data_IF_902410643374
#
_entry.id   IF_902410643374
#
_cell.length_a   1.000
_cell.length_b   1.000
_cell.length_c   1.000
_cell.angle_alpha   90.00
_cell.angle_beta   90.00
_cell.angle_gamma   90.00
#
_symmetry.space_group_name_H-M   'P 1'
#
loop_
_entity.id
_entity.type
_entity.pdbx_description
1 polymer ?
#
# COMPACT_ATOMS: atom_id res chain seq x y z
N UNK A 1 21.09 -2.39 -13.67
CA UNK A 1 20.75 -3.59 -13.33
C UNK A 1 19.45 -4.17 -14.16
N UNK A 2 19.01 -2.93 -15.06
CA UNK A 2 18.27 -3.08 -15.83
C UNK A 2 16.80 -2.95 -14.92
N UNK A 3 16.41 -3.43 -14.22
CA UNK A 3 14.87 -3.65 -13.09
C UNK A 3 14.25 -2.34 -13.56
N UNK A 4 13.14 -3.01 -13.95
CA UNK A 4 11.96 -1.47 -14.45
C UNK A 4 11.27 -1.06 -13.08
N UNK A 5 11.43 0.62 -13.33
CA UNK A 5 10.42 0.65 -12.14
C UNK A 5 8.85 0.42 -11.93
N UNK A 6 8.22 0.24 -11.21
CA UNK A 6 6.74 0.03 -10.56
C UNK A 6 5.91 1.34 -9.88
N UNK A 7 5.11 1.84 -10.16
CA UNK A 7 4.22 2.89 -10.23
C UNK A 7 3.14 2.72 -9.03
N UNK A 8 3.17 2.94 -7.80
CA UNK A 8 2.32 2.88 -6.41
C UNK A 8 1.36 4.18 -6.50
N UNK A 9 0.14 4.16 -6.50
CA UNK A 9 -1.26 5.42 -6.56
C UNK A 9 -1.71 4.81 -5.54
N UNK A 10 -2.20 5.76 -4.66
CA UNK A 10 -2.94 5.71 -3.21
C UNK A 10 -4.47 6.38 -3.85
N UNK A 11 -5.17 6.66 -3.07
CA UNK A 11 -6.39 6.39 -2.82
C UNK A 11 -7.81 5.66 -2.93
N UNK A 12 -8.16 5.19 -1.89
CA UNK A 12 -9.07 3.82 -1.94
C UNK A 12 -10.71 4.51 -2.33
N UNK A 13 -10.69 5.43 -2.66
CA UNK A 13 -12.17 6.22 -3.34
C UNK A 13 -11.91 6.27 -4.65
N UNK A 14 -10.86 6.22 -4.88
CA UNK A 14 -10.31 5.72 -7.29
C UNK A 14 -8.57 6.67 -6.87
N UNK A 15 -7.90 6.39 -8.04
CA UNK A 15 -6.65 6.53 -8.26
C UNK A 15 -6.61 7.68 -7.89
N UNK A 16 -5.46 8.17 -6.93
CA UNK A 16 -4.80 9.73 -6.46
C UNK A 16 -3.80 9.74 -7.25
N UNK A 17 -4.05 10.14 -8.50
CA UNK A 17 -2.99 10.76 -9.62
C UNK A 17 -2.95 12.14 -9.58
N UNK A 18 -1.35 12.69 -9.81
CA UNK A 18 -1.07 13.97 -9.94
C UNK A 18 -1.76 14.49 -11.10
N UNK A 19 -2.54 15.17 -11.29
CA UNK A 19 -3.66 15.42 -12.34
C UNK A 19 -3.02 16.26 -13.56
N UNK A 20 -1.70 16.66 -13.92
CA UNK A 20 -1.12 16.70 -15.50
C UNK A 20 0.16 16.52 -14.93
N UNK A 21 0.41 16.42 -16.15
CA UNK A 21 2.18 16.04 -16.60
C UNK A 21 2.15 16.38 -17.90
N UNK A 22 4.40 16.82 -17.92
CA UNK A 22 4.29 17.05 -19.14
C UNK A 22 5.09 16.21 -19.71
N UNK A 23 4.91 15.56 -20.84
CA UNK A 23 6.04 14.90 -21.55
C UNK A 23 7.30 15.80 -22.80
N UNK A 24 8.34 15.37 -21.81
CA UNK A 24 9.04 16.59 -22.39
C UNK A 24 9.73 15.53 -24.25
N UNK A 25 10.51 16.45 -24.44
CA UNK A 25 10.97 15.98 -26.12
C UNK A 25 11.91 14.73 -26.14
N UNK A 26 12.50 14.33 -24.79
CA UNK A 26 13.14 13.00 -24.54
C UNK A 26 11.91 12.01 -24.06
N UNK A 27 10.81 11.86 -24.01
CA UNK A 27 9.74 11.19 -23.29
C UNK A 27 9.37 10.99 -22.12
N UNK A 28 10.45 11.69 -21.06
CA UNK A 28 10.17 11.81 -19.86
C UNK A 28 8.89 12.65 -19.55
N UNK A 29 8.25 12.18 -18.74
CA UNK A 29 7.32 12.51 -17.65
C UNK A 29 7.83 13.56 -16.52
N UNK A 30 6.97 14.90 -16.30
CA UNK A 30 6.99 15.65 -15.38
C UNK A 30 5.80 16.01 -14.80
N UNK A 31 5.50 16.10 -13.93
CA UNK A 31 4.46 17.01 -13.33
C UNK A 31 4.71 18.51 -13.37
N UNK A 32 3.58 18.74 -14.17
CA UNK A 32 2.90 20.38 -14.76
C UNK A 32 2.89 21.07 -13.33
N UNK A 33 3.21 22.36 -13.52
CA UNK A 33 3.22 22.82 -12.06
C UNK A 33 1.99 23.33 -12.09
N UNK A 34 1.50 23.32 -11.19
CA UNK A 34 0.23 23.38 -10.20
C UNK A 34 -0.39 25.08 -10.31
N UNK A 35 -1.57 25.41 -10.26
CA UNK A 35 -2.37 26.59 -9.72
C UNK A 35 -2.35 26.53 -8.10
N UNK A 36 -2.85 27.71 -7.39
CA UNK A 36 -3.07 28.09 -6.47
C UNK A 36 -3.92 27.35 -5.60
N UNK A 37 -4.84 26.15 -6.00
CA UNK A 37 -5.62 25.44 -5.21
C UNK A 37 -5.30 24.34 -5.95
N UNK A 38 -4.42 23.63 -6.50
CA UNK A 38 -3.98 22.73 -6.33
C UNK A 38 -2.58 22.07 -5.44
N UNK A 39 -1.68 23.83 -5.42
CA UNK A 39 -0.92 23.85 -4.30
C UNK A 39 -1.06 23.66 -2.87
N UNK A 40 -2.36 23.83 -2.51
CA UNK A 40 -3.04 23.90 -1.70
C UNK A 40 -3.24 22.42 -0.94
N UNK A 41 -4.01 21.48 -1.91
CA UNK A 41 -4.25 20.34 -1.68
C UNK A 41 -3.31 19.40 -2.08
N UNK A 42 -1.96 19.74 -2.34
CA UNK A 42 -0.85 18.63 -2.91
C UNK A 42 0.41 19.48 -2.12
N UNK A 43 0.80 20.72 -1.79
CA UNK A 43 1.82 21.56 -1.34
C UNK A 43 2.43 20.69 -0.38
N UNK A 44 1.84 20.05 0.60
CA UNK A 44 3.07 19.31 1.84
C UNK A 44 3.24 18.33 1.54
N UNK A 45 3.17 17.52 0.04
CA UNK A 45 4.01 16.70 -0.34
C UNK A 45 4.89 16.98 -1.38
N UNK A 46 4.48 18.00 -2.25
CA UNK A 46 5.82 18.94 -3.16
C UNK A 46 7.16 19.06 -2.32
N UNK A 47 7.27 19.55 -1.43
CA UNK A 47 8.38 20.00 -0.77
C UNK A 47 9.18 18.94 -0.52
N UNK A 48 8.84 17.61 0.05
CA UNK A 48 9.33 16.46 0.59
C UNK A 48 9.68 15.70 -0.55
N UNK A 49 9.55 15.64 -2.02
CA UNK A 49 9.38 14.43 -3.04
C UNK A 49 10.39 15.13 -3.95
N UNK A 50 10.81 16.27 -3.64
CA UNK A 50 12.07 16.69 -4.90
C UNK A 50 11.53 16.73 -6.58
N UNK A 51 10.53 16.55 -7.00
CA UNK A 51 9.65 16.57 -8.17
C UNK A 51 10.17 17.33 -9.20
N UNK A 52 10.81 17.31 -9.50
CA UNK A 52 11.05 18.14 -11.20
C UNK A 52 10.08 18.98 -11.60
N UNK A 53 9.45 20.21 -11.80
CA UNK A 53 8.17 20.75 -12.31
C UNK A 53 8.83 21.06 -13.89
N UNK A 54 7.57 21.09 -14.80
CA UNK A 54 7.70 21.54 -16.16
C UNK A 54 6.30 22.04 -16.26
N UNK A 55 6.99 23.06 -17.28
CA UNK A 55 5.96 24.50 -17.75
C UNK A 55 5.47 23.48 -18.38
N UNK A 56 3.86 24.42 -18.82
CA UNK A 56 2.96 23.67 -20.47
C UNK A 56 3.56 23.60 -21.70
N UNK A 57 4.48 24.89 -21.75
CA UNK A 57 5.39 25.26 -22.59
C UNK A 57 6.86 24.30 -23.29
N UNK A 58 7.18 23.45 -22.26
CA UNK A 58 8.25 22.52 -22.02
C UNK A 58 8.12 21.22 -22.72
N UNK A 59 6.80 20.73 -23.20
CA UNK A 59 6.59 19.66 -23.97
C UNK A 59 4.95 19.85 -24.44
N UNK A 60 4.25 18.00 -24.12
CA UNK A 60 2.67 17.78 -24.11
C UNK A 60 2.43 17.88 -22.47
N UNK A 61 1.26 18.09 -22.38
CA UNK A 61 0.57 18.16 -21.79
C UNK A 61 -0.50 16.89 -21.72
N UNK A 62 -0.67 15.99 -20.72
CA UNK A 62 -1.26 15.17 -20.32
C UNK A 62 -2.02 14.79 -19.54
N UNK A 63 -3.13 15.02 -19.42
CA UNK A 63 -4.41 14.54 -18.03
C UNK A 63 -4.59 13.28 -17.84
N UNK A 64 -4.39 13.37 -16.34
CA UNK A 64 -4.38 12.50 -15.69
C UNK A 64 -6.15 12.32 -14.74
N UNK A 65 -7.56 12.34 -15.13
CA UNK A 65 -8.41 12.11 -14.01
C UNK A 65 -8.85 10.78 -14.01
N UNK A 66 -8.72 10.31 -12.97
CA UNK A 66 -8.93 9.05 -12.43
C UNK A 66 -10.73 9.15 -12.18
N UNK A 67 -11.66 8.02 -11.96
CA UNK A 67 -12.88 7.98 -11.42
C UNK A 67 -12.47 8.63 -9.87
N UNK A 68 -13.60 9.28 -9.15
CA UNK A 68 -13.66 9.37 -8.07
C UNK A 68 -15.52 8.44 -7.37
N UNK A 69 -14.97 6.87 -7.16
CA UNK A 69 -15.30 5.84 -6.94
C UNK A 69 -16.11 6.69 -5.58
N UNK A 70 -17.86 6.02 -4.68
CA UNK A 70 -17.92 6.38 -3.53
C UNK A 70 -17.08 5.81 -2.76
N UNK A 71 -16.81 6.44 -1.08
CA UNK A 71 -16.65 5.89 -0.09
C UNK A 71 -16.20 4.57 0.21
N UNK A 72 -15.31 3.90 0.48
CA UNK A 72 -15.35 2.22 0.91
C UNK A 72 -16.70 2.07 1.98
N UNK A 73 -16.99 2.90 3.01
CA UNK A 73 -18.16 2.52 3.61
C UNK A 73 -19.64 2.68 3.09
N UNK A 74 -19.54 3.71 1.91
CA UNK A 74 -21.16 3.55 1.05
C UNK A 74 -20.68 2.30 0.65
N UNK A 75 -19.59 1.86 -0.23
CA UNK A 75 -19.66 1.06 -0.89
C UNK A 75 -20.44 -0.53 -0.35
N UNK A 76 -19.62 -0.86 0.91
CA UNK A 76 -19.83 -1.85 1.61
C UNK A 76 -21.47 -2.04 2.02
N UNK A 77 -22.60 -0.79 2.49
CA UNK A 77 -23.52 -0.79 2.30
C UNK A 77 -24.01 -1.62 0.99
N UNK A 78 -24.14 -1.56 0.07
CA UNK A 78 -24.96 -2.09 -0.94
C UNK A 78 -24.78 -3.65 -0.47
N UNK A 79 -23.99 -4.20 -0.11
CA UNK A 79 -23.90 -5.99 0.79
C UNK A 79 -23.91 -6.66 -0.84
N UNK A 80 -23.01 -5.94 -2.28
CA UNK A 80 -23.01 -6.13 -3.47
C UNK A 80 -21.54 -6.80 -3.60
N UNK A 81 -21.26 -8.20 -3.61
CA UNK A 81 -19.93 -8.33 -3.98
C UNK A 81 -19.30 -8.55 -5.64
N UNK A 82 -20.48 -8.56 -6.53
CA UNK A 82 -20.50 -8.58 -7.68
C UNK A 82 -20.44 -7.33 -8.24
N UNK A 83 -20.97 -6.18 -7.53
CA UNK A 83 -20.77 -4.97 -7.78
C UNK A 83 -19.36 -4.22 -7.21
N UNK A 84 -18.79 -4.65 -5.77
CA UNK A 84 -17.51 -4.40 -5.32
C UNK A 84 -16.14 -4.81 -6.32
N UNK A 85 -16.37 -6.08 -6.97
CA UNK A 85 -15.86 -6.99 -8.43
C UNK A 85 -15.74 -6.27 -9.48
N UNK A 86 -17.08 -5.58 -10.11
CA UNK A 86 -16.80 -4.83 -11.67
C UNK A 86 -16.30 -3.14 -11.03
N UNK A 87 -16.73 -2.84 -10.00
CA UNK A 87 -15.74 -1.22 -9.65
C UNK A 87 -14.12 -1.55 -9.87
N UNK A 88 -13.99 -2.83 -9.09
CA UNK A 88 -12.08 -3.58 -9.34
C UNK A 88 -11.64 -3.69 -10.57
N UNK A 89 -12.52 -4.29 -11.53
CA UNK A 89 -12.19 -3.92 -12.88
C UNK A 89 -11.94 -3.00 -13.63
N UNK A 90 -13.21 -2.03 -13.53
CA UNK A 90 -12.68 -0.92 -13.97
C UNK A 90 -11.85 -0.10 -13.13
N UNK A 91 -11.53 -0.02 -11.86
CA UNK A 91 -9.97 1.06 -11.71
C UNK A 91 -8.76 -0.05 -12.08
N UNK A 92 -8.63 -1.46 -12.59
CA UNK A 92 -7.98 -2.05 -13.20
C UNK A 92 -7.56 -1.21 -14.35
N UNK A 93 -9.03 -1.40 -15.28
CA UNK A 93 -8.66 -0.47 -16.43
C UNK A 93 -7.76 0.77 -16.64
N UNK A 94 -8.20 1.30 -15.25
CA UNK A 94 -7.80 3.06 -15.10
C UNK A 94 -6.15 2.66 -14.97
N UNK A 95 -5.44 1.72 -14.31
CA UNK A 95 -4.32 1.45 -13.39
C UNK A 95 -3.65 1.16 -14.94
N UNK A 96 -4.51 0.35 -15.76
CA UNK A 96 -3.52 0.30 -17.35
C UNK A 96 -3.51 1.62 -18.07
N UNK A 97 -4.55 2.25 -17.99
CA UNK A 97 -4.47 3.43 -19.18
C UNK A 97 -3.35 4.60 -18.12
N UNK A 98 -3.56 4.58 -17.00
CA UNK A 98 -2.23 5.31 -16.57
C UNK A 98 -0.94 4.76 -15.87
N UNK A 99 -0.61 3.53 -16.22
CA UNK A 99 0.53 3.13 -16.52
C UNK A 99 0.84 2.53 -14.33
N UNK A 100 -0.22 2.65 -13.88
CA UNK A 100 0.15 1.74 -12.34
C UNK A 100 -0.17 0.66 -12.40
N UNK A 101 1.18 0.23 -10.99
CA UNK A 101 0.82 -1.08 -11.28
C UNK A 101 0.61 -1.82 -9.81
N UNK A 102 0.44 -1.24 -8.69
CA UNK A 102 -0.26 -1.08 -7.71
C UNK A 102 -1.06 -0.02 -6.77
N UNK A 103 -2.07 -0.47 -6.64
CA UNK A 103 -3.30 0.12 -6.43
C UNK A 103 -3.11 0.09 -4.57
N UNK A 104 -2.53 1.32 -3.87
CA UNK A 104 -2.14 1.29 -2.48
C UNK A 104 -4.10 1.52 -1.96
N UNK A 105 -5.04 0.08 -2.31
CA UNK A 105 -6.06 0.04 -1.91
C UNK A 105 -6.50 -1.35 -1.55
N UNK A 106 -7.75 -1.85 -1.10
CA UNK A 106 -8.81 -1.68 -0.37
C UNK A 106 -8.11 -0.78 1.13
N UNK A 107 -8.28 -0.11 1.69
CA UNK A 107 -8.61 0.01 3.09
C UNK A 107 -9.76 -0.96 3.32
N UNK A 108 -9.03 -1.56 4.65
CA UNK A 108 -10.12 -2.75 5.29
C UNK A 108 -10.06 -2.50 7.22
N UNK A 109 -9.49 -1.54 7.90
CA UNK A 109 -9.38 -1.63 9.08
C UNK A 109 -10.94 -1.58 9.64
N UNK A 110 -11.05 -2.01 10.96
CA UNK A 110 -12.75 -2.37 11.46
C UNK A 110 -12.74 -0.81 12.08
N UNK A 111 -14.07 -0.50 11.65
CA UNK A 111 -15.07 0.84 12.73
C UNK A 111 -15.20 0.35 13.60
N UNK A 112 -14.02 0.55 14.37
CA UNK A 112 -14.01 0.30 16.19
C UNK A 112 -14.51 1.65 16.77
N UNK A 113 -14.33 3.02 16.24
CA UNK A 113 -14.39 4.28 16.69
C UNK A 113 -14.67 5.19 15.94
N UNK A 114 -16.21 6.11 15.75
CA UNK A 114 -16.95 6.91 15.14
C UNK A 114 -16.35 7.83 14.52
N UNK A 115 -15.00 8.17 15.62
CA UNK A 115 -14.52 9.39 15.62
C UNK A 115 -13.17 8.99 14.90
N UNK A 116 -13.29 8.26 14.91
CA UNK A 116 -11.76 7.21 13.66
C UNK A 116 -11.91 8.41 11.95
N UNK A 117 -11.12 9.00 12.07
CA UNK A 117 -10.59 9.94 10.91
C UNK A 117 -10.76 9.36 9.28
N UNK A 118 -10.32 8.23 9.65
CA UNK A 118 -10.03 7.36 8.28
C UNK A 118 -11.22 6.39 8.25
N UNK A 119 -12.12 6.11 8.86
CA UNK A 119 -13.70 5.55 8.62
C UNK A 119 -14.48 5.58 7.06
N UNK A 120 -14.49 6.77 6.62
CA UNK A 120 -14.52 6.79 5.36
C UNK A 120 -14.10 5.76 4.05
N UNK A 121 -12.83 5.72 4.33
CA UNK A 121 -11.83 4.35 3.56
C UNK A 121 -11.85 2.95 3.54
N UNK A 122 -12.25 2.79 4.93
CA UNK A 122 -12.73 1.50 5.68
C UNK A 122 -14.59 0.87 5.18
N UNK A 123 -14.22 -0.41 5.31
CA UNK A 123 -15.72 -1.16 4.72
C UNK A 123 -16.64 -0.99 5.90
N UNK A 124 -16.37 -1.71 6.69
CA UNK A 124 -17.14 -1.97 8.22
C UNK A 124 -16.59 -2.17 9.23
N UNK A 125 -17.73 -2.16 10.52
CA UNK A 125 -17.23 -2.94 12.05
C UNK A 125 -17.17 -4.39 11.73
N UNK A 126 -17.78 -4.84 11.07
CA UNK A 126 -18.13 -6.35 10.50
C UNK A 126 -16.30 -7.16 10.01
N UNK A 127 -15.88 -7.83 10.24
CA UNK A 127 -14.73 -8.06 9.51
C UNK A 127 -15.25 -8.96 8.67
N UNK A 128 -16.28 -9.72 8.75
CA UNK A 128 -16.55 -10.71 7.35
C UNK A 128 -16.99 -9.85 6.42
N UNK A 129 -18.01 -9.06 6.48
CA UNK A 129 -18.19 -7.87 5.44
C UNK A 129 -17.12 -7.73 4.53
N UNK A 130 -16.21 -6.89 5.76
CA UNK A 130 -14.89 -6.23 5.11
C UNK A 130 -14.00 -6.65 4.38
N UNK A 131 -13.87 -8.20 4.75
CA UNK A 131 -12.90 -9.43 4.13
C UNK A 131 -13.75 -9.57 2.77
N UNK A 132 -14.76 -10.00 2.62
CA UNK A 132 -15.43 -9.91 1.54
C UNK A 132 -15.25 -8.93 0.63
N UNK A 133 -15.56 -7.66 0.76
CA UNK A 133 -15.83 -6.89 -0.06
C UNK A 133 -14.42 -6.63 -0.32
N UNK A 134 -13.11 -6.17 0.24
CA UNK A 134 -11.52 -6.38 0.35
C UNK A 134 -11.20 -7.36 -1.09
N UNK A 135 -11.80 -8.65 -0.55
CA UNK A 135 -11.39 -9.62 -2.04
C UNK A 135 -12.16 -9.29 -2.98
N UNK A 136 -13.53 -8.61 -3.18
CA UNK A 136 -14.03 -8.80 -4.52
C UNK A 136 -13.66 -7.73 -5.00
N UNK A 137 -12.73 -6.77 -4.91
CA UNK A 137 -12.13 -5.74 -5.57
C UNK A 137 -11.33 -5.78 -5.65
N UNK A 138 -10.43 -6.56 -4.96
CA UNK A 138 -9.10 -7.14 -5.15
C UNK A 138 -9.27 -7.96 -6.29
N UNK A 139 -10.45 -8.95 -6.57
CA UNK A 139 -10.59 -9.70 -7.69
C UNK A 139 -10.42 -9.28 -9.13
N UNK A 140 -11.62 -7.85 -8.91
CA UNK A 140 -11.30 -7.20 -9.82
C UNK A 140 -10.19 -6.42 -10.78
N UNK A 141 -9.45 -5.96 -10.11
CA UNK A 141 -8.38 -5.23 -10.17
C UNK A 141 -7.19 -6.58 -10.82
N UNK A 142 -7.31 -7.47 -10.22
CA UNK A 142 -5.79 -7.94 -10.67
C UNK A 142 -6.49 -9.21 -11.98
N UNK A 143 -7.86 -8.82 -12.37
CA UNK A 143 -7.86 -9.70 -13.68
C UNK A 143 -7.53 -9.20 -14.54
N UNK A 144 -6.62 -7.74 -14.42
CA UNK A 144 -5.72 -7.11 -15.37
C UNK A 144 -4.91 -7.46 -15.11
N UNK A 145 -3.99 -8.11 -16.11
CA UNK A 145 -2.81 -8.49 -15.63
C UNK A 145 -1.34 -7.63 -15.32
N UNK A 146 -0.68 -7.99 -14.35
CA UNK A 146 0.38 -7.24 -13.72
C UNK A 146 -0.29 -5.93 -12.87
N UNK A 147 -1.22 -6.04 -12.60
CA UNK A 147 -1.99 -5.19 -11.61
C UNK A 147 -2.40 -5.45 -10.51
N UNK A 148 -2.42 -4.86 -9.03
CA UNK A 148 -2.07 -5.09 -7.99
C UNK A 148 -2.68 -4.31 -7.26
N UNK A 149 -3.48 -4.88 -5.69
CA UNK A 149 -4.22 -4.34 -4.96
C UNK A 149 -3.11 -4.18 -3.66
N UNK A 150 -3.24 -3.73 -2.69
CA UNK A 150 -2.41 -3.23 -1.28
C UNK A 150 -3.60 -3.70 -0.19
N UNK A 151 -3.71 -4.44 0.16
CA UNK A 151 -4.39 -4.52 1.50
C UNK A 151 -4.06 -4.19 2.77
N UNK A 152 -4.83 -2.78 3.59
CA UNK A 152 -4.02 -1.89 4.05
C UNK A 152 -5.30 -1.86 5.27
N UNK A 153 -4.90 -0.76 6.78
CA UNK A 153 -3.10 -1.22 6.86
C UNK A 153 -3.31 -2.51 7.76
N UNK A 154 -2.52 -3.82 7.73
CA UNK A 154 -2.36 -4.66 8.44
C UNK A 154 -1.75 -3.96 9.59
N UNK A 155 -1.49 -4.54 11.02
CA UNK A 155 -3.35 -4.27 11.34
C UNK A 155 -3.62 -3.56 12.53
N UNK A 156 -4.85 -3.33 12.74
CA UNK A 156 -5.18 -2.71 14.10
C UNK A 156 -5.07 -1.17 14.08
N UNK A 157 -5.29 -0.67 12.67
CA UNK A 157 -5.24 1.13 12.81
C UNK A 157 -6.46 1.05 12.78
N UNK A 158 -6.66 1.96 14.11
CA UNK A 158 -8.96 1.77 14.36
C UNK A 158 -8.17 3.49 15.04
N UNK A 159 -7.65 3.76 14.79
CA UNK A 159 -7.32 5.25 15.63
C UNK A 159 -6.57 6.36 14.86
N UNK A 160 -6.31 7.50 14.48
CA UNK A 160 -5.23 8.70 13.59
C UNK A 160 -5.22 9.05 15.16
N UNK A 161 -5.09 9.14 16.08
CA UNK A 161 -4.74 10.23 17.01
C UNK A 161 -3.24 9.56 17.67
N UNK A 162 -2.38 10.46 17.30
CA UNK A 162 -0.86 9.67 17.47
C UNK A 162 -0.74 8.68 17.06
N UNK A 163 -1.17 8.68 15.79
CA UNK A 163 -0.93 6.78 15.06
C UNK A 163 0.47 6.42 15.09
N UNK A 164 1.38 7.14 14.71
CA UNK A 164 2.91 6.64 14.46
C UNK A 164 3.36 6.84 15.98
N UNK A 165 2.72 6.84 17.07
CA UNK A 165 3.35 6.16 18.53
C UNK A 165 2.23 5.43 19.13
N UNK A 166 0.87 5.44 19.18
CA UNK A 166 0.09 4.79 19.62
C UNK A 166 0.03 3.17 19.14
N UNK A 167 -0.74 2.71 20.28
CA UNK A 167 -0.38 1.05 20.27
C UNK A 167 -1.40 0.59 20.71
N UNK A 168 -2.52 -0.58 19.80
CA UNK A 168 -2.94 -1.07 19.93
C UNK A 168 -3.27 -2.31 20.20
N UNK A 169 -3.33 -2.18 22.12
CA UNK A 169 -3.60 -3.03 22.47
C UNK A 169 -4.35 -3.91 22.89
N UNK A 170 -4.62 -5.19 22.56
CA UNK A 170 -5.34 -6.39 22.18
C UNK A 170 -5.26 -7.45 22.80
N UNK A 171 -5.98 -8.19 23.31
CA UNK A 171 -5.87 -9.81 23.63
C UNK A 171 -5.40 -10.64 22.30
N UNK A 172 -4.80 -11.75 22.27
CA UNK A 172 -4.93 -12.28 21.09
C UNK A 172 -6.37 -13.01 20.75
N UNK A 173 -7.10 -13.18 21.29
CA UNK A 173 -8.26 -13.73 21.02
C UNK A 173 -8.85 -12.50 20.18
N UNK A 174 -9.32 -11.36 20.48
CA UNK A 174 -9.99 -10.35 20.35
C UNK A 174 -8.70 -9.55 18.60
N UNK A 175 -7.71 -10.33 18.83
CA UNK A 175 -7.09 -9.28 17.71
C UNK A 175 -7.03 -10.73 16.51
N UNK A 176 -7.42 -12.17 16.97
CA UNK A 176 -7.53 -13.46 15.70
C UNK A 176 -9.24 -12.77 15.45
N UNK A 177 -10.06 -12.99 16.32
CA UNK A 177 -11.62 -12.99 15.89
C UNK A 177 -11.93 -11.89 15.27
N UNK A 178 -11.42 -10.54 15.50
CA UNK A 178 -12.12 -8.86 14.58
C UNK A 178 -10.64 -8.63 14.05
N UNK A 179 -9.42 -8.07 14.39
CA UNK A 179 -8.71 -7.27 13.61
C UNK A 179 -7.87 -7.84 12.47
N UNK A 180 -7.33 -9.49 12.86
CA UNK A 180 -6.50 -9.47 11.65
C UNK A 180 -7.87 -10.67 11.04
N UNK A 181 -9.13 -11.02 11.58
CA UNK A 181 -10.42 -11.79 10.42
C UNK A 181 -10.41 -10.99 9.13
N UNK A 182 -10.14 -9.57 9.11
CA UNK A 182 -10.83 -9.15 7.38
C UNK A 182 -9.93 -9.85 7.06
N UNK A 183 -8.46 -9.53 7.27
CA UNK A 183 -7.42 -10.07 6.19
C UNK A 183 -7.41 -11.72 5.93
N UNK A 184 -7.35 -11.97 7.05
CA UNK A 184 -7.75 -13.71 6.97
C UNK A 184 -9.01 -14.07 5.64
N UNK A 185 -10.25 -13.56 6.20
CA UNK A 185 -11.46 -14.06 5.05
C UNK A 185 -10.79 -13.10 3.96
N UNK A 186 -10.38 -12.07 3.44
CA UNK A 186 -9.86 -11.41 2.47
C UNK A 186 -8.86 -12.26 1.42
N UNK A 187 -7.85 -12.96 2.17
CA UNK A 187 -6.83 -13.50 1.61
C UNK A 187 -7.60 -15.20 1.50
N UNK A 188 -7.99 -15.98 2.12
CA UNK A 188 -8.66 -16.89 1.67
C UNK A 188 -9.45 -16.56 0.41
N UNK A 189 -9.93 -15.54 0.15
CA UNK A 189 -10.76 -14.95 -0.93
C UNK A 189 -10.13 -14.81 -2.08
N UNK A 190 -9.12 -13.85 -1.97
CA UNK A 190 -8.61 -13.42 -3.74
C UNK A 190 -7.03 -14.19 -3.34
N UNK A 191 -6.11 -13.70 -4.75
CA UNK A 191 -4.59 -13.95 -4.15
C UNK A 191 -3.87 -12.30 -4.44
N UNK A 192 -4.02 -11.41 -3.09
CA UNK A 192 -3.56 -10.06 -3.06
C UNK A 192 -2.35 -10.47 -3.49
N UNK A 193 -1.89 -9.46 -4.32
CA UNK A 193 -0.04 -9.29 -4.34
C UNK A 193 0.48 -8.57 -3.21
N UNK A 194 -0.19 -7.28 -2.65
CA UNK A 194 0.71 -6.66 -1.61
C UNK A 194 -0.40 -6.34 -0.36
N UNK A 195 0.42 -6.32 0.69
CA UNK A 195 -0.16 -6.06 1.98
C UNK A 195 0.75 -4.71 2.95
N UNK A 196 -0.06 -3.79 3.04
CA UNK A 196 1.24 -2.57 3.60
C UNK A 196 0.78 -2.64 5.34
N UNK A 197 1.47 -3.03 6.13
CA UNK A 197 1.99 -2.51 7.28
C UNK A 197 2.01 -1.59 7.99
N UNK A 198 0.81 -1.03 8.62
CA UNK A 198 0.19 -0.06 9.58
C UNK A 198 1.33 0.53 10.10
N UNK A 199 0.85 2.17 10.48
CA UNK A 199 1.74 2.95 11.11
C UNK A 199 1.91 2.64 13.12
N UNK A 200 0.71 1.78 13.70
CA UNK A 200 0.51 1.94 15.02
C UNK A 200 1.16 0.65 15.63
N UNK A 201 1.94 0.59 16.80
CA UNK A 201 2.43 -0.53 17.61
C UNK A 201 0.91 -1.60 18.18
N UNK A 202 1.40 -2.63 18.20
CA UNK A 202 -0.01 -3.88 18.28
C UNK A 202 0.88 -4.31 19.34
N UNK A 203 0.08 -4.33 20.80
CA UNK A 203 1.01 -4.21 21.98
C UNK A 203 2.52 -4.04 22.56
N UNK A 204 2.49 -2.86 21.95
CA UNK A 204 3.79 -2.48 22.31
C UNK A 204 4.81 -2.53 20.98
N UNK A 205 4.67 -3.48 19.72
CA UNK A 205 5.82 -3.34 18.58
C UNK A 205 5.15 -2.89 17.53
N UNK A 206 6.09 -2.48 16.89
CA UNK A 206 5.50 -1.83 15.64
C UNK A 206 5.47 -2.64 14.34
N UNK A 207 4.27 -2.57 14.15
CA UNK A 207 3.49 -3.48 12.98
C UNK A 207 4.78 -3.60 11.99
N UNK A 208 5.52 -2.81 11.56
CA UNK A 208 6.69 -3.98 10.20
C UNK A 208 7.77 -4.29 10.97
N UNK A 209 7.98 -4.60 12.60
CA UNK A 209 9.00 -5.06 12.87
C UNK A 209 8.38 -6.10 13.85
N UNK A 210 6.89 -6.62 13.47
CA UNK A 210 6.40 -7.58 14.52
C UNK A 210 6.19 -8.72 13.44
N UNK A 211 7.26 -9.41 14.33
CA UNK A 211 7.54 -10.52 14.13
C UNK A 211 6.20 -12.19 14.32
N UNK A 212 5.63 -11.75 14.81
CA UNK A 212 4.64 -13.05 15.76
C UNK A 212 3.62 -12.04 14.40
N UNK A 213 2.97 -11.42 13.68
CA UNK A 213 2.07 -10.95 13.04
C UNK A 213 2.43 -11.10 11.61
N UNK A 214 3.67 -10.73 11.09
CA UNK A 214 4.21 -10.54 9.85
C UNK A 214 4.31 -11.94 9.52
N UNK A 215 5.41 -12.33 10.33
CA UNK A 215 5.82 -14.07 10.18
C UNK A 215 5.07 -15.42 10.20
N UNK A 216 4.61 -15.15 11.53
CA UNK A 216 3.79 -16.05 12.27
C UNK A 216 2.55 -16.24 11.52
N UNK A 217 1.75 -15.26 11.96
CA UNK A 217 0.53 -15.38 11.22
C UNK A 217 0.34 -15.45 9.97
N UNK A 218 0.82 -14.20 9.17
CA UNK A 218 0.34 -13.71 7.82
C UNK A 218 1.42 -14.81 6.50
N UNK A 219 2.60 -14.88 7.42
CA UNK A 219 3.71 -15.78 6.03
C UNK A 219 3.32 -17.21 6.16
N UNK A 220 3.27 -17.95 7.90
CA UNK A 220 3.26 -18.94 8.01
C UNK A 220 2.11 -19.96 8.30
N UNK A 221 0.96 -19.30 9.13
CA UNK A 221 -0.48 -19.66 9.26
C UNK A 221 -1.55 -19.48 8.33
N UNK A 222 -1.48 -18.33 7.23
CA UNK A 222 -1.96 -18.29 6.51
C UNK A 222 -1.50 -17.99 5.00
N UNK A 223 -0.33 -18.46 4.56
CA UNK A 223 0.74 -18.70 3.73
C UNK A 223 0.99 -17.59 2.64
N UNK A 224 1.09 -16.39 2.86
CA UNK A 224 0.95 -15.47 2.06
C UNK A 224 2.20 -14.95 1.25
N UNK A 225 2.31 -14.97 -0.02
CA UNK A 225 3.57 -15.36 -0.81
C UNK A 225 3.64 -13.72 -0.94
N UNK A 226 2.98 -12.89 -1.37
CA UNK A 226 3.18 -11.60 -1.78
C UNK A 226 3.99 -10.30 -0.76
N UNK A 227 3.92 -9.05 -1.93
CA UNK A 227 5.26 -8.40 -1.18
C UNK A 227 4.22 -7.40 0.44
N UNK A 228 4.97 -7.82 1.11
CA UNK A 228 4.34 -6.36 2.71
C UNK A 228 5.53 -5.06 2.55
N UNK A 229 4.46 -4.28 2.33
CA UNK A 229 5.45 -2.74 2.19
C UNK A 229 4.97 -1.83 3.73
N UNK A 230 6.10 -1.51 4.17
CA UNK A 230 5.45 -0.10 5.03
C UNK A 230 4.34 0.88 4.94
N UNK A 231 3.45 1.23 5.58
CA UNK A 231 2.99 2.48 5.07
C UNK A 231 3.70 4.01 5.35
N UNK A 232 3.19 4.93 4.66
CA UNK A 232 4.76 6.22 4.06
C UNK A 232 5.38 6.69 5.09
N UNK A 233 6.71 6.75 5.55
CA UNK A 233 7.31 7.05 6.89
C UNK A 233 7.40 5.96 7.81
N UNK A 234 6.44 4.74 7.77
CA UNK A 234 6.46 4.19 9.31
C UNK A 234 7.64 3.18 10.08
N UNK A 235 8.57 3.31 8.95
CA UNK A 235 10.05 3.03 9.17
C UNK A 235 11.03 4.23 8.82
N UNK A 236 11.29 4.58 10.18
CA UNK A 236 12.08 5.59 10.42
C UNK A 236 12.86 5.67 11.74
N UNK A 237 13.15 6.98 11.57
CA UNK A 237 14.02 7.13 13.06
C UNK A 237 14.00 7.03 14.20
N UNK A 238 12.65 7.10 14.32
CA UNK A 238 11.54 7.64 15.66
C UNK A 238 9.96 6.58 15.28
N UNK A 239 10.29 5.50 14.58
CA UNK A 239 9.21 4.54 14.59
C UNK A 239 10.14 3.01 14.75
N UNK A 240 9.41 2.33 13.28
CA UNK A 240 9.76 1.06 13.13
C UNK A 240 11.77 1.26 12.46
N UNK A 241 11.82 -0.19 13.20
CA UNK A 241 13.52 -0.01 12.97
C UNK A 241 13.98 -0.64 11.26
N UNK A 242 14.89 0.01 10.44
CA UNK A 242 15.26 -1.16 9.46
C UNK A 242 15.41 -1.93 9.30
N UNK A 243 16.57 -1.87 10.20
CA UNK A 243 17.43 -3.38 10.46
C UNK A 243 16.37 -4.73 10.77
N UNK A 244 15.45 -4.36 11.41
CA UNK A 244 14.30 -5.70 11.87
C UNK A 244 13.60 -5.72 11.02
N UNK A 245 13.01 -4.39 9.71
CA UNK A 245 12.26 -4.83 8.51
C UNK A 245 12.29 -6.05 8.13
N UNK A 246 13.92 -6.06 7.85
CA UNK A 246 14.14 -7.52 6.87
C UNK A 246 13.99 -8.72 7.72
N UNK A 247 13.97 -8.97 8.90
CA UNK A 247 14.03 -10.00 10.01
C UNK A 247 12.36 -10.61 9.76
N UNK A 248 11.52 -9.07 9.55
CA UNK A 248 10.33 -9.86 10.35
C UNK A 248 9.53 -9.47 8.56
N UNK A 249 10.50 -9.70 7.52
CA UNK A 249 9.58 -10.08 6.56
C UNK A 249 8.48 -8.56 5.87
N UNK A 250 9.14 -7.18 6.35
CA UNK A 250 8.40 -6.27 5.51
C UNK A 250 9.51 -5.61 4.32
N UNK A 251 9.33 -6.47 3.45
CA UNK A 251 9.61 -6.62 1.84
C UNK A 251 10.31 -5.32 1.51
N UNK A 252 8.89 -4.02 1.51
CA UNK A 252 9.49 -3.26 1.12
C UNK A 252 9.09 -1.83 2.31
N UNK A 253 10.35 -0.52 2.11
CA UNK A 253 9.84 0.45 3.03
C UNK A 253 10.11 1.77 2.06
N UNK A 254 8.56 2.24 2.11
CA UNK A 254 7.97 3.37 2.04
C UNK A 254 8.22 4.82 2.43
N UNK A 255 8.74 5.68 1.39
CA UNK A 255 9.63 6.02 0.53
C UNK A 255 10.60 5.49 0.03
N UNK A 256 11.35 4.94 1.80
CA UNK A 256 12.57 4.32 1.11
C UNK A 256 13.80 5.35 1.58
N UNK A 257 14.90 5.54 1.93
CA UNK A 257 15.64 6.62 2.11
C UNK A 257 17.03 6.09 1.69
N UNK A 258 18.38 6.99 0.88
CA UNK A 258 19.30 6.69 0.81
C UNK A 258 20.49 5.74 2.21
N UNK A 259 19.85 6.35 3.65
CA UNK A 259 20.56 6.04 4.30
C UNK A 259 19.97 4.60 5.06
N UNK A 260 18.88 4.48 4.89
CA UNK A 260 18.16 2.89 5.29
C UNK A 260 19.10 2.10 4.30
N UNK A 261 19.07 2.11 3.23
CA UNK A 261 19.99 1.59 2.07
C UNK A 261 21.20 1.11 2.75
N UNK A 262 22.13 2.63 3.17
CA UNK A 262 23.11 2.30 3.61
C UNK A 262 23.42 1.21 4.79
N UNK A 263 22.71 1.42 5.69
CA UNK A 263 22.17 1.09 7.49
C UNK A 263 21.86 -0.65 7.01
N UNK A 264 21.29 -0.63 5.72
CA UNK A 264 21.08 -2.04 5.56
C UNK A 264 22.26 -3.03 5.08
N UNK A 265 22.60 -2.39 4.35
CA UNK A 265 24.13 -2.90 3.80
C UNK A 265 25.21 -3.23 4.65
N UNK A 266 25.75 -1.76 5.41
CA UNK A 266 26.10 -2.41 6.93
C UNK A 266 25.35 -3.55 7.96
N UNK A 267 24.36 -3.86 8.23
CA UNK A 267 23.68 -4.65 9.01
C UNK A 267 24.16 -6.14 8.63
N UNK A 268 24.34 -6.29 7.34
CA UNK A 268 24.62 -7.23 6.82
C UNK A 268 25.73 -7.29 6.81
N UNK A 269 26.83 -6.81 6.52
CA UNK A 269 28.26 -6.63 6.41
C UNK A 269 28.97 -7.41 7.84
N UNK A 270 27.60 -6.87 8.72
CA UNK A 270 27.92 -7.00 10.67
C UNK A 270 27.22 -7.90 11.09
N UNK A 271 26.75 -8.64 10.48
CA UNK A 271 25.88 -9.60 10.48
C UNK A 271 24.71 -9.67 11.12
N UNK A 272 24.46 -8.33 11.51
CA UNK A 272 23.49 -8.35 12.11
C UNK A 272 22.36 -8.35 11.36
N UNK A 273 21.98 -8.22 10.27
CA UNK A 273 21.03 -8.89 9.34
C UNK A 273 21.48 -10.16 8.10
N UNK A 274 20.82 -10.94 8.48
CA UNK A 274 20.98 -12.31 7.82
C UNK A 274 20.76 -12.03 6.15
N UNK A 275 22.04 -12.41 5.69
CA UNK A 275 21.93 -12.03 3.87
C UNK A 275 20.26 -12.59 3.43
N UNK A 276 20.12 -13.78 4.08
CA UNK A 276 18.92 -14.87 3.26
C UNK A 276 17.65 -14.24 3.73
N UNK A 277 17.30 -13.22 4.49
CA UNK A 277 16.08 -12.90 4.96
C UNK A 277 16.41 -11.50 3.94
N UNK A 278 17.32 -11.11 4.34
CA UNK A 278 17.19 -9.55 2.84
C UNK A 278 16.71 -10.05 1.51
N UNK A 279 17.32 -11.48 1.09
CA UNK A 279 17.52 -12.49 -0.50
C UNK A 279 15.69 -12.53 -0.40
N UNK A 280 15.38 -13.09 0.68
CA UNK A 280 13.76 -13.00 0.33
C UNK A 280 12.94 -11.97 0.37
N UNK A 281 13.21 -11.12 0.98
CA UNK A 281 12.53 -9.59 0.86
C UNK A 281 12.53 -8.90 -0.65
N UNK A 282 13.84 -9.22 -0.94
CA UNK A 282 14.38 -8.55 -2.35
C UNK A 282 13.87 -9.33 -3.20
N UNK A 283 13.28 -10.87 -3.58
CA UNK A 283 12.94 -11.77 -4.10
C UNK A 283 11.24 -11.62 -4.31
N UNK A 284 10.88 -11.19 -3.37
CA UNK A 284 9.30 -11.45 -3.10
C UNK A 284 8.63 -10.07 -4.47
N UNK A 285 9.70 -8.74 -4.07
CA UNK A 285 9.62 -7.43 -4.76
C UNK A 285 9.59 -7.74 -5.69
N UNK A 286 11.02 -8.28 -6.43
CA UNK A 286 11.09 -8.89 -7.53
C UNK A 286 10.48 -9.68 -8.49
N UNK A 287 9.54 -10.80 -7.98
CA UNK A 287 8.92 -11.36 -8.62
C UNK A 287 7.24 -10.40 -9.04
N UNK A 288 7.20 -9.69 -8.06
CA UNK A 288 5.70 -8.34 -8.19
C UNK A 288 6.32 -8.03 -9.89
N UNK A 289 7.49 -6.93 -9.54
CA UNK A 289 7.94 -6.64 -10.90
C UNK A 289 7.77 -7.12 -12.04
N UNK A 290 8.43 -8.34 -11.74
CA UNK A 290 8.39 -9.59 -13.14
C UNK A 290 6.81 -9.57 -13.87
N UNK A 291 5.92 -9.68 -12.75
CA UNK A 291 4.61 -9.68 -13.20
C UNK A 291 3.84 -9.12 -13.69
N UNK A 292 4.59 -7.40 -13.62
CA UNK A 292 3.52 -6.14 -14.12
C UNK A 292 4.69 -6.33 -15.81
N UNK A 293 5.88 -6.38 -15.94
CA UNK A 293 6.71 -6.69 -17.18
C UNK A 293 6.35 -7.71 -18.05
N UNK A 294 5.74 -7.05 -19.19
CA UNK A 294 6.06 -8.38 -20.35
C UNK A 294 7.05 -7.72 -20.92
N UNK A 295 8.32 -8.96 -19.95
CA UNK A 295 9.50 -8.54 -20.41
C UNK A 295 9.38 -9.83 -22.02
N UNK A 296 9.32 -8.88 -23.03
CA UNK A 296 9.52 -9.68 -24.03
C UNK A 296 11.01 -9.88 -24.28
N UNK A 297 11.82 -10.99 -24.12
CA UNK A 297 13.39 -11.12 -24.44
C UNK A 297 13.08 -11.78 -26.00
#
# INVERSE_FOLDING_TARGET
FGIPNIICADGPAGLNLTPRVVELPDGKLKVMEMDIYEKFNFGVFKERMQTEIAKAEDGVVHYQYATAWPASMLLAQTWNVELMQEIGAMVGEEMEEFGVTVWLAPGMNIHRNPLCGRNFEYYSEDPFLSGCMAAAITNGVQSHKGKFTCLKHFCANNSEHERTQSSSNVTERALREIYLKAFEVALKRCNAGTIMASYNKVNGVYTPNNYDILVKVLRNEWGFKGVVMSDWNAVSADTADILKACETQCDLVMPGEPKQSAAIVEGVKNGVIKLDDLKRCTSRVLKLIKQNTIITF
#
